data_IF_663941287269
#
_entry.id   IF_663941287269
#
_cell.length_a   1.000
_cell.length_b   1.000
_cell.length_c   1.000
_cell.angle_alpha   90.00
_cell.angle_beta   90.00
_cell.angle_gamma   90.00
#
_symmetry.space_group_name_H-M   'P 1'
#
loop_
_entity.id
_entity.type
_entity.pdbx_description
1 polymer ?
#
# COMPACT_ATOMS: atom_id res chain seq x y z
N UNK A 1 15.85 -30.68 -48.21
CA UNK A 1 15.42 -29.44 -48.29
C UNK A 1 15.23 -29.24 -46.49
N UNK A 2 15.42 -28.18 -45.91
CA UNK A 2 15.93 -28.21 -44.11
C UNK A 2 14.92 -26.99 -43.77
N UNK A 3 13.40 -27.37 -43.72
CA UNK A 3 12.55 -26.29 -43.03
C UNK A 3 13.27 -26.22 -41.65
N UNK A 4 13.62 -24.88 -41.24
CA UNK A 4 13.82 -24.07 -40.08
C UNK A 4 12.86 -23.38 -39.49
N UNK A 5 11.89 -23.31 -38.56
CA UNK A 5 10.96 -22.44 -38.37
C UNK A 5 10.89 -21.39 -37.48
N UNK A 6 11.37 -20.56 -37.64
CA UNK A 6 12.37 -19.40 -36.57
C UNK A 6 11.02 -18.93 -36.01
N UNK A 7 11.37 -18.80 -34.57
CA UNK A 7 10.23 -18.06 -33.99
C UNK A 7 10.98 -16.55 -34.09
N UNK A 8 9.80 -15.87 -34.37
CA UNK A 8 10.21 -14.92 -34.94
C UNK A 8 9.67 -13.93 -33.71
N UNK A 9 10.59 -13.16 -32.76
CA UNK A 9 10.42 -11.73 -31.79
C UNK A 9 9.07 -11.04 -32.02
N UNK A 10 8.16 -11.34 -31.00
CA UNK A 10 6.69 -10.18 -30.99
C UNK A 10 7.31 -9.87 -30.00
N UNK A 11 7.30 -8.49 -30.37
CA UNK A 11 8.23 -7.08 -29.80
C UNK A 11 7.10 -6.55 -28.68
N UNK A 12 7.44 -6.94 -26.99
CA UNK A 12 6.45 -6.67 -25.77
C UNK A 12 6.94 -4.94 -25.97
N UNK A 13 5.73 -4.48 -26.56
CA UNK A 13 5.40 -2.99 -26.17
C UNK A 13 4.93 -3.27 -24.85
N UNK A 14 5.60 -2.64 -23.73
CA UNK A 14 5.22 -3.11 -22.67
C UNK A 14 3.78 -1.64 -22.23
N UNK A 15 2.45 -2.16 -21.66
CA UNK A 15 1.92 -0.60 -21.66
C UNK A 15 2.47 0.37 -20.17
N UNK A 16 2.99 1.05 -21.05
CA UNK A 16 3.65 2.15 -20.11
C UNK A 16 2.31 3.13 -19.95
N UNK A 17 1.86 2.23 -18.47
CA UNK A 17 0.93 3.08 -17.99
C UNK A 17 1.80 4.35 -17.00
N UNK A 18 1.39 5.31 -17.51
CA UNK A 18 2.19 6.72 -17.55
C UNK A 18 1.61 7.43 -15.89
N UNK A 19 2.79 7.77 -15.50
CA UNK A 19 2.70 7.72 -13.28
C UNK A 19 2.13 9.42 -13.93
N UNK A 20 1.45 9.76 -14.04
CA UNK A 20 0.66 11.11 -13.36
C UNK A 20 0.30 11.40 -12.44
N UNK A 21 1.73 11.48 -11.46
CA UNK A 21 1.78 11.36 -10.11
C UNK A 21 1.31 13.22 -9.70
N UNK A 22 -0.09 13.25 -8.98
CA UNK A 22 -0.61 13.70 -8.41
C UNK A 22 -0.60 13.88 -7.37
N UNK A 23 0.08 14.60 -6.45
CA UNK A 23 -0.65 14.10 -4.63
C UNK A 23 1.07 14.25 -4.52
N UNK A 24 2.24 14.24 -4.70
CA UNK A 24 3.43 15.24 -3.63
C UNK A 24 4.07 15.29 -4.38
N UNK A 25 3.91 16.86 -4.27
CA UNK A 25 4.72 17.87 -5.15
C UNK A 25 5.50 18.54 -3.27
N UNK A 26 6.46 18.22 -2.94
CA UNK A 26 7.37 18.38 -2.53
C UNK A 26 8.81 17.79 -2.62
N UNK A 27 9.38 18.79 -3.42
CA UNK A 27 10.61 19.07 -3.59
C UNK A 27 11.46 17.41 -4.09
N UNK A 28 11.87 16.79 -5.19
CA UNK A 28 13.08 16.96 -5.69
C UNK A 28 12.64 17.61 -7.00
N UNK A 29 13.21 18.30 -7.76
CA UNK A 29 13.93 19.00 -8.73
C UNK A 29 15.18 18.54 -9.17
N UNK A 30 15.34 17.63 -10.15
CA UNK A 30 16.98 17.12 -10.72
C UNK A 30 17.17 15.96 -10.76
N UNK A 31 17.60 15.56 -12.20
CA UNK A 31 18.27 14.04 -12.54
C UNK A 31 17.41 12.32 -12.17
N UNK A 32 17.36 12.17 -12.95
CA UNK A 32 17.00 10.57 -12.89
C UNK A 32 17.81 9.32 -11.72
N UNK A 33 16.79 10.15 -10.97
CA UNK A 33 16.95 9.21 -9.46
C UNK A 33 16.40 7.65 -10.09
N UNK A 34 16.91 6.58 -10.36
CA UNK A 34 16.54 5.35 -10.67
C UNK A 34 16.55 4.72 -8.90
N UNK A 35 15.74 5.15 -7.87
CA UNK A 35 15.54 4.50 -6.81
C UNK A 35 15.60 3.31 -7.45
N UNK A 36 16.66 2.83 -6.54
CA UNK A 36 17.60 0.90 -7.05
C UNK A 36 16.05 -0.05 -6.56
N UNK A 37 15.75 -0.49 -7.54
CA UNK A 37 14.24 -1.32 -8.03
C UNK A 37 14.43 -2.17 -6.45
N UNK A 38 15.87 -2.40 -5.80
CA UNK A 38 15.44 -2.99 -4.25
C UNK A 38 15.08 -2.36 -2.86
N UNK A 39 14.75 -0.81 -2.97
CA UNK A 39 14.52 0.26 -2.16
C UNK A 39 12.90 -0.01 -1.90
N UNK A 40 11.98 -0.77 -3.39
CA UNK A 40 11.10 -0.75 -3.48
C UNK A 40 10.48 -1.84 -3.32
N UNK A 41 11.44 -2.73 -2.71
CA UNK A 41 11.12 -4.49 -2.34
C UNK A 41 10.96 -4.32 -0.91
N UNK A 42 9.68 -5.38 -0.58
CA UNK A 42 9.55 -5.70 0.60
C UNK A 42 11.02 -6.33 1.26
N UNK A 43 11.44 -6.19 2.34
CA UNK A 43 12.62 -7.60 3.17
C UNK A 43 12.01 -9.00 2.63
N UNK A 44 12.75 -9.46 2.39
CA UNK A 44 12.92 -11.25 1.96
C UNK A 44 12.28 -11.71 3.18
N UNK A 45 12.96 -11.70 4.34
CA UNK A 45 13.11 -12.37 5.46
C UNK A 45 11.15 -12.39 5.65
N UNK A 46 10.60 -11.29 6.02
CA UNK A 46 9.61 -11.07 5.97
C UNK A 46 8.22 -11.59 5.31
N UNK A 47 8.49 -10.90 3.64
CA UNK A 47 7.65 -12.12 2.88
C UNK A 47 7.92 -13.64 3.42
N UNK A 48 8.98 -14.54 3.70
CA UNK A 48 9.19 -15.89 3.78
C UNK A 48 8.55 -15.97 5.06
N UNK A 49 8.46 -15.09 5.96
CA UNK A 49 7.69 -15.51 7.39
C UNK A 49 6.33 -15.52 7.39
N UNK A 50 5.50 -14.89 6.00
CA UNK A 50 4.45 -14.84 5.95
C UNK A 50 3.95 -16.13 5.02
N UNK A 51 4.72 -16.05 3.80
CA UNK A 51 4.37 -17.45 3.06
C UNK A 51 4.32 -18.91 3.99
N UNK A 52 5.39 -18.78 5.12
CA UNK A 52 5.56 -19.67 5.43
C UNK A 52 4.25 -20.40 6.56
N UNK A 53 3.77 -19.38 6.84
CA UNK A 53 2.39 -19.11 7.75
C UNK A 53 1.14 -20.31 7.39
N UNK A 54 1.17 -20.39 6.25
CA UNK A 54 -0.12 -21.05 5.73
C UNK A 54 0.52 -21.86 5.20
N UNK A 55 1.71 -22.72 5.14
CA UNK A 55 2.22 -23.82 5.29
C UNK A 55 2.12 -24.87 5.91
N UNK A 56 2.82 -26.03 5.89
CA UNK A 56 3.04 -27.11 6.89
C UNK A 56 4.39 -26.81 7.54
N UNK A 57 4.97 -27.84 9.01
CA UNK A 57 5.58 -26.70 9.70
C UNK A 57 7.34 -27.27 8.91
N UNK A 58 6.92 -28.41 8.15
CA UNK A 58 7.98 -29.04 7.22
C UNK A 58 8.74 -28.48 6.03
N UNK A 59 7.15 -27.77 5.36
CA UNK A 59 7.73 -27.11 3.90
C UNK A 59 8.88 -26.03 3.78
N UNK A 60 9.08 -26.51 2.68
CA UNK A 60 10.23 -25.60 1.95
C UNK A 60 10.09 -24.60 0.84
N UNK A 61 10.25 -23.36 1.02
CA UNK A 61 10.10 -22.36 0.14
C UNK A 61 11.73 -22.33 -0.56
N UNK A 62 11.46 -22.14 -1.80
CA UNK A 62 12.57 -22.02 -2.57
C UNK A 62 13.08 -20.69 -2.75
N UNK A 63 14.35 -20.10 -3.16
CA UNK A 63 14.71 -19.05 -3.15
C UNK A 63 13.64 -18.10 -4.24
N UNK A 64 13.44 -18.10 -5.12
CA UNK A 64 13.23 -17.89 -6.17
C UNK A 64 11.61 -17.27 -6.21
N UNK A 65 10.97 -18.50 -5.34
CA UNK A 65 9.51 -18.16 -4.94
C UNK A 65 9.62 -17.24 -4.00
N UNK A 66 10.36 -16.69 -3.47
CA UNK A 66 10.38 -15.50 -2.31
C UNK A 66 10.08 -14.62 -2.71
N UNK A 67 11.46 -14.45 -4.11
CA UNK A 67 11.66 -13.23 -4.97
C UNK A 67 10.59 -13.23 -5.91
N UNK A 68 10.07 -14.27 -6.33
CA UNK A 68 8.64 -13.78 -6.97
C UNK A 68 7.81 -13.11 -6.67
N UNK A 69 7.38 -13.68 -4.83
CA UNK A 69 6.49 -13.14 -4.18
C UNK A 69 6.85 -11.79 -3.55
N UNK A 70 7.93 -11.54 -3.64
CA UNK A 70 8.76 -9.96 -3.19
C UNK A 70 8.14 -9.00 -4.23
N UNK A 71 8.11 -9.42 -5.60
CA UNK A 71 8.02 -8.34 -6.55
C UNK A 71 6.33 -8.63 -6.62
N UNK A 72 6.34 -9.58 -6.61
CA UNK A 72 4.37 -9.43 -6.89
C UNK A 72 3.90 -8.45 -5.55
N UNK A 73 4.16 -8.54 -4.37
CA UNK A 73 3.79 -7.77 -3.10
C UNK A 73 4.31 -6.07 -3.63
N UNK A 74 4.93 -6.10 -4.05
CA UNK A 74 5.37 -4.35 -4.43
C UNK A 74 4.46 -4.02 -5.40
N UNK A 75 4.42 -5.39 -6.43
CA UNK A 75 3.46 -4.63 -7.64
C UNK A 75 1.72 -4.61 -6.78
N UNK A 76 1.44 -5.65 -6.37
CA UNK A 76 0.14 -5.58 -5.53
C UNK A 76 -0.09 -4.17 -4.93
N UNK A 77 0.35 -3.90 -4.18
CA UNK A 77 0.68 -2.38 -3.55
C UNK A 77 0.68 -1.08 -4.47
N UNK A 78 1.70 -1.11 -5.78
CA UNK A 78 1.45 -0.41 -6.16
C UNK A 78 -0.22 -0.18 -6.76
N UNK A 79 -0.39 -1.52 -7.39
CA UNK A 79 -2.01 -1.27 -8.49
C UNK A 79 -3.01 -0.82 -7.37
N UNK A 80 -3.32 -1.22 -6.04
CA UNK A 80 -3.89 -1.26 -5.47
C UNK A 80 -4.15 0.35 -5.38
N UNK A 81 -2.97 1.03 -4.64
CA UNK A 81 -2.56 2.45 -4.22
C UNK A 81 -2.74 3.44 -5.57
N UNK A 82 -2.39 2.72 -6.87
CA UNK A 82 -2.68 3.22 -8.06
C UNK A 82 -4.29 3.58 -8.56
N UNK A 83 -5.12 2.78 -8.01
CA UNK A 83 -6.80 2.34 -8.40
C UNK A 83 -7.29 3.48 -6.91
N UNK A 84 -6.85 3.35 -5.64
CA UNK A 84 -7.35 4.29 -4.82
C UNK A 84 -7.27 5.96 -4.90
N UNK A 85 -6.09 6.44 -5.60
CA UNK A 85 -5.44 7.09 -6.45
C UNK A 85 -6.09 7.85 -7.38
N UNK A 86 -6.48 7.17 -8.40
CA UNK A 86 -7.36 7.49 -9.32
C UNK A 86 -9.17 8.10 -9.02
N UNK A 87 -9.26 7.40 -8.06
CA UNK A 87 -10.40 7.55 -7.33
C UNK A 87 -10.43 8.87 -6.86
N UNK A 88 -9.41 9.11 -5.40
CA UNK A 88 -9.64 10.64 -4.84
C UNK A 88 -9.24 11.39 -5.94
N UNK A 89 -8.93 11.44 -6.93
CA UNK A 89 -8.39 12.62 -7.80
C UNK A 89 -9.65 13.02 -9.17
N UNK A 90 -10.35 11.77 -9.11
CA UNK A 90 -11.74 11.80 -9.60
C UNK A 90 -12.56 12.45 -9.06
N UNK A 91 -12.36 12.68 -7.20
CA UNK A 91 -13.03 13.05 -6.70
C UNK A 91 -12.70 14.60 -5.99
N UNK A 92 -11.62 14.85 -6.45
CA UNK A 92 -11.07 16.19 -6.52
C UNK A 92 -10.24 16.46 -5.18
N UNK A 93 -10.36 15.13 -4.68
CA UNK A 93 -9.02 15.19 -3.56
C UNK A 93 -7.73 15.33 -3.95
N UNK A 94 -6.77 15.28 -3.19
CA UNK A 94 -5.42 15.02 -3.17
C UNK A 94 -4.69 14.96 -1.81
N UNK A 95 -5.40 13.85 -1.05
CA UNK A 95 -5.25 13.35 -0.40
C UNK A 95 -5.61 11.93 -0.56
N UNK A 96 -5.21 10.64 -0.32
CA UNK A 96 -5.58 9.22 -0.31
C UNK A 96 -6.03 8.74 1.32
N UNK A 97 -7.02 8.24 1.40
CA UNK A 97 -7.64 7.86 2.40
C UNK A 97 -8.06 6.66 3.02
N UNK A 98 -8.29 6.14 4.06
CA UNK A 98 -8.70 5.06 4.15
C UNK A 98 -9.81 4.42 3.59
N UNK A 99 -10.90 5.04 3.13
CA UNK A 99 -11.67 4.86 2.06
C UNK A 99 -11.77 4.38 0.80
N UNK A 100 -10.67 5.32 0.09
CA UNK A 100 -10.39 5.13 -1.17
C UNK A 100 -9.88 3.51 -1.45
N UNK A 101 -8.75 3.09 -0.32
CA UNK A 101 -8.04 1.81 -0.08
C UNK A 101 -9.39 0.83 -0.06
N UNK A 102 -10.28 0.64 0.49
CA UNK A 102 -11.08 0.27 1.12
C UNK A 102 -11.96 -0.34 -0.83
N UNK A 103 -12.63 0.99 -1.15
CA UNK A 103 -12.92 0.84 -2.24
C UNK A 103 -12.39 0.26 -3.28
N UNK A 104 -10.78 1.02 -3.40
CA UNK A 104 -10.10 0.14 -4.73
C UNK A 104 -10.33 -1.40 -4.48
N UNK A 105 -10.23 -2.00 -3.42
CA UNK A 105 -10.07 -3.40 -3.30
C UNK A 105 -11.54 -4.00 -3.57
N UNK A 106 -12.44 -3.43 -3.00
CA UNK A 106 -13.70 -4.24 -3.75
C UNK A 106 -14.13 -3.93 -5.40
N UNK A 107 -13.37 -2.57 -5.92
CA UNK A 107 -13.45 -2.81 -7.46
C UNK A 107 -12.41 -4.01 -8.50
N UNK A 108 -11.23 -3.72 -7.48
CA UNK A 108 -10.40 -5.02 -7.82
C UNK A 108 -11.14 -6.46 -7.69
N UNK A 109 -11.52 -6.40 -6.94
CA UNK A 109 -12.49 -8.19 -6.83
C UNK A 109 -11.58 -8.74 -5.14
N UNK A 110 -11.09 -7.95 -4.31
CA UNK A 110 -10.69 -8.42 -2.94
C UNK A 110 -11.92 -8.05 -2.01
N UNK A 111 -12.99 -8.43 -2.26
CA UNK A 111 -14.22 -7.97 -1.77
C UNK A 111 -14.27 -8.57 -0.43
N UNK A 112 -13.73 -9.84 0.14
CA UNK A 112 -13.33 -10.52 0.98
C UNK A 112 -11.98 -10.12 2.04
N UNK A 113 -11.38 -9.02 1.62
CA UNK A 113 -10.32 -8.57 2.31
C UNK A 113 -11.28 -6.59 2.42
N UNK A 114 -11.74 -5.70 1.59
CA UNK A 114 -12.34 -4.97 1.53
C UNK A 114 -13.33 -4.56 2.93
N UNK A 115 -14.02 -5.83 3.15
CA UNK A 115 -14.92 -5.90 4.46
C UNK A 115 -14.40 -5.76 5.23
N UNK A 116 -13.41 -6.77 5.48
CA UNK A 116 -12.51 -6.62 6.84
C UNK A 116 -11.74 -5.81 6.77
N UNK A 117 -11.11 -4.80 5.95
CA UNK A 117 -10.57 -4.12 6.07
C UNK A 117 -11.83 -2.35 6.75
N UNK A 118 -12.70 -2.38 6.27
CA UNK A 118 -13.64 -1.52 7.06
C UNK A 118 -13.75 -1.38 8.08
N UNK A 119 -14.00 -2.87 8.33
CA UNK A 119 -14.50 -2.95 9.99
C UNK A 119 -13.38 -2.47 10.89
N UNK A 120 -12.21 -2.92 10.23
CA UNK A 120 -10.44 -2.37 10.51
C UNK A 120 -11.00 -0.99 10.90
N UNK A 121 -11.13 0.05 9.60
CA UNK A 121 -10.71 1.49 9.40
C UNK A 121 -11.85 2.15 10.77
N UNK A 122 -12.97 1.13 10.64
CA UNK A 122 -14.20 2.09 11.74
C UNK A 122 -13.06 1.55 13.49
N UNK A 123 -12.85 0.49 13.79
CA UNK A 123 -12.19 0.31 14.64
C UNK A 123 -11.32 1.30 15.42
N UNK A 124 -10.19 1.37 14.09
CA UNK A 124 -9.57 2.55 14.36
C UNK A 124 -9.56 3.88 14.25
N UNK A 125 -10.80 4.94 13.68
CA UNK A 125 -11.33 6.01 13.68
C UNK A 125 -11.89 6.32 15.07
N UNK A 126 -12.85 5.20 15.59
CA UNK A 126 -13.08 5.15 17.51
C UNK A 126 -11.76 5.25 18.40
N UNK A 127 -10.95 4.47 17.93
CA UNK A 127 -9.99 4.40 18.90
C UNK A 127 -9.24 5.49 18.63
N UNK A 128 -8.91 6.20 17.99
CA UNK A 128 -8.45 7.66 17.59
C UNK A 128 -9.25 8.90 18.09
N UNK A 129 -11.00 8.59 18.07
CA UNK A 129 -11.48 9.57 18.47
C UNK A 129 -11.02 9.33 20.24
N UNK A 130 -11.23 8.81 20.93
CA UNK A 130 -11.05 8.50 22.07
C UNK A 130 -9.63 8.93 22.64
N UNK A 131 -8.55 8.46 21.92
CA UNK A 131 -7.50 9.01 22.46
C UNK A 131 -7.42 10.90 22.22
N UNK A 132 -7.86 11.78 21.56
CA UNK A 132 -7.98 12.52 21.21
C UNK A 132 -8.98 13.20 22.49
N UNK A 133 -10.34 12.58 22.88
CA UNK A 133 -11.06 13.16 23.70
C UNK A 133 -10.27 12.77 24.69
N UNK A 134 -9.28 11.62 25.46
CA UNK A 134 -8.65 12.13 26.44
C UNK A 134 -7.72 12.63 26.98
N UNK A 135 -7.05 13.04 25.84
CA UNK A 135 -5.85 13.95 26.25
C UNK A 135 -6.91 15.48 25.97
N UNK A 136 -7.80 15.92 25.34
CA UNK A 136 -8.22 16.89 25.64
C UNK A 136 -9.37 17.27 27.40
N UNK A 137 -9.91 16.44 27.80
CA UNK A 137 -10.08 15.77 29.02
C UNK A 137 -8.60 16.66 29.94
N UNK A 138 -7.37 15.67 29.40
CA UNK A 138 -6.30 16.20 30.76
C UNK A 138 -5.65 17.56 30.44
N UNK A 139 -5.85 18.11 29.07
CA UNK A 139 -5.29 19.42 29.45
C UNK A 139 -6.21 20.55 29.59
N UNK A 140 -7.89 19.89 29.69
CA UNK A 140 -8.68 20.66 30.96
C UNK A 140 -8.95 20.72 32.41
N UNK A 141 -8.29 19.36 33.11
CA UNK A 141 -8.15 19.15 34.14
C UNK A 141 -6.71 20.30 34.52
N UNK A 142 -5.90 20.37 33.64
CA UNK A 142 -4.55 20.51 34.09
C UNK A 142 -4.70 22.15 33.91
N UNK A 143 -5.53 22.59 33.22
CA UNK A 143 -5.91 24.72 33.19
C UNK A 143 -6.56 24.55 34.75
N UNK A 144 -7.72 23.89 34.90
CA UNK A 144 -8.47 24.06 36.60
C UNK A 144 -7.65 24.19 37.37
N UNK A 145 -6.39 23.63 37.48
CA UNK A 145 -5.69 23.58 38.34
C UNK A 145 -5.01 24.55 39.09
N UNK A 146 -4.53 25.15 37.47
CA UNK A 146 -3.66 26.78 37.57
C UNK A 146 -4.56 27.68 38.00
N UNK A 147 -5.56 27.77 37.88
CA UNK A 147 -6.58 28.84 38.15
C UNK A 147 -7.46 28.55 39.35
N UNK A 148 -7.05 28.13 40.41
CA UNK A 148 -7.36 27.82 41.57
C UNK A 148 -6.84 29.21 42.50
N UNK A 149 -7.41 29.92 42.97
CA UNK A 149 -6.82 31.30 44.02
C UNK A 149 -6.36 30.79 45.06
N UNK A 150 -5.18 31.57 46.08
CA UNK A 150 -5.20 30.93 46.97
C UNK A 150 -5.66 30.90 47.93
#
# INVERSE_FOLDING_TARGET
MADKIGINNLDSEGLKYNFAAGAASSVISGEDGIIKEQDRLLPIANVGRIMKQILPPNAKISKEAKETMQECVSEFISFVTGEASDKCHKEKRKTVNGDDVCWALATLGFDNYAEQLKRYLHRYREQEGERVSQNRAIERSDSSLATRPF
#
